data_IF_290109929441
#
_entry.id   IF_290109929441
#
_cell.length_a   1.000
_cell.length_b   1.000
_cell.length_c   1.000
_cell.angle_alpha   90.00
_cell.angle_beta   90.00
_cell.angle_gamma   90.00
#
_symmetry.space_group_name_H-M   'P 1'
#
loop_
_entity.id
_entity.type
_entity.pdbx_description
1 polymer ?
#
# COMPACT_ATOMS: atom_id res chain seq x y z
N UNK A 1 11.43 -4.61 71.86
CA UNK A 1 10.74 -4.11 71.48
C UNK A 1 10.05 -2.78 71.69
N UNK A 2 10.35 -1.71 71.59
CA UNK A 2 9.75 -0.30 71.58
C UNK A 2 10.19 0.73 70.66
N UNK A 3 9.16 1.28 69.57
CA UNK A 3 9.99 2.62 68.82
C UNK A 3 10.37 3.63 69.46
N UNK A 4 11.13 4.51 68.60
CA UNK A 4 11.75 5.64 68.12
C UNK A 4 12.03 6.09 67.05
N UNK A 5 12.16 7.26 66.71
CA UNK A 5 12.77 8.19 65.78
C UNK A 5 13.70 8.75 65.86
N UNK A 6 14.66 9.10 64.53
CA UNK A 6 15.47 10.08 64.42
C UNK A 6 15.60 10.82 62.73
N UNK A 7 15.41 11.74 63.11
CA UNK A 7 16.17 12.86 61.55
C UNK A 7 16.37 13.68 62.61
N UNK A 8 17.41 14.75 62.14
CA UNK A 8 17.64 14.82 60.72
C UNK A 8 19.47 15.72 60.30
N UNK A 9 19.10 16.46 59.45
CA UNK A 9 20.19 17.34 58.42
C UNK A 9 21.74 16.78 58.31
N UNK A 10 22.43 17.74 57.17
CA UNK A 10 21.81 18.66 56.28
C UNK A 10 22.35 19.02 55.12
N UNK A 11 22.33 19.80 54.68
CA UNK A 11 22.07 20.09 52.62
C UNK A 11 23.29 20.90 52.52
N UNK A 12 24.31 20.94 51.43
CA UNK A 12 25.45 21.74 51.08
C UNK A 12 25.62 21.65 49.51
N UNK A 13 25.79 22.90 48.98
CA UNK A 13 25.94 22.54 47.80
C UNK A 13 25.73 23.27 46.77
N UNK A 14 24.83 24.97 47.01
CA UNK A 14 24.55 25.42 45.82
C UNK A 14 25.58 26.62 45.90
N UNK A 15 26.40 26.55 44.97
CA UNK A 15 27.05 27.83 44.44
C UNK A 15 28.41 27.97 43.70
N UNK A 16 28.94 26.88 43.66
CA UNK A 16 29.67 26.34 42.90
C UNK A 16 29.94 25.60 41.20
N UNK A 17 29.33 24.67 41.07
CA UNK A 17 28.33 24.39 39.79
C UNK A 17 27.91 25.16 38.93
N UNK A 18 27.61 26.67 39.36
CA UNK A 18 27.23 27.59 38.59
C UNK A 18 28.16 28.55 37.80
N UNK A 19 29.24 28.39 38.20
CA UNK A 19 30.67 29.40 38.05
C UNK A 19 31.39 29.02 36.96
N UNK A 20 31.28 27.21 36.88
CA UNK A 20 32.34 27.13 36.52
C UNK A 20 31.70 26.62 34.80
N UNK A 21 30.14 26.82 35.16
CA UNK A 21 29.49 27.05 33.59
C UNK A 21 29.55 27.82 32.88
N UNK A 22 29.91 29.39 33.59
CA UNK A 22 30.04 30.30 33.54
C UNK A 22 31.05 31.15 32.78
N UNK A 23 32.17 30.23 33.21
CA UNK A 23 33.63 30.56 32.39
C UNK A 23 34.15 30.12 31.44
N UNK A 24 32.90 28.84 31.08
CA UNK A 24 33.51 27.98 29.78
C UNK A 24 32.61 29.00 28.47
N UNK A 25 31.61 29.83 28.81
CA UNK A 25 30.72 30.55 27.54
C UNK A 25 31.56 32.04 27.32
N UNK A 26 32.62 32.57 28.12
CA UNK A 26 33.13 33.77 28.24
C UNK A 26 34.56 33.59 27.05
N UNK A 27 35.06 32.75 26.96
CA UNK A 27 36.48 32.21 26.44
C UNK A 27 36.67 31.98 24.67
N UNK A 28 35.70 32.32 24.02
CA UNK A 28 35.48 32.19 22.28
C UNK A 28 35.29 33.49 21.24
N UNK A 29 35.35 35.05 22.56
CA UNK A 29 35.04 36.25 21.67
C UNK A 29 36.45 36.81 21.44
N UNK A 30 36.88 36.37 20.60
CA UNK A 30 37.92 37.57 19.44
C UNK A 30 38.43 36.98 18.49
N UNK A 31 37.64 37.98 17.64
CA UNK A 31 37.41 38.25 16.01
C UNK A 31 39.08 38.41 15.36
N UNK A 32 39.01 37.76 14.16
CA UNK A 32 39.90 38.66 13.16
C UNK A 32 39.30 38.34 11.70
N UNK A 33 39.26 39.85 11.15
CA UNK A 33 38.20 40.10 9.98
C UNK A 33 38.62 39.60 8.74
N UNK A 34 38.11 39.63 7.52
CA UNK A 34 38.07 39.56 6.29
C UNK A 34 37.24 38.39 5.90
N UNK A 35 36.75 38.25 4.53
CA UNK A 35 35.76 39.06 3.90
C UNK A 35 34.51 39.35 3.64
N UNK A 36 33.57 40.16 3.01
CA UNK A 36 31.97 40.19 3.18
C UNK A 36 31.38 39.37 1.87
N UNK A 37 30.29 39.29 1.69
CA UNK A 37 28.98 38.76 0.80
C UNK A 37 29.08 37.63 0.82
N UNK A 38 27.89 36.91 1.22
CA UNK A 38 26.62 37.32 1.52
C UNK A 38 25.65 36.32 0.34
N UNK A 39 24.93 35.49 1.71
CA UNK A 39 23.56 35.33 1.29
C UNK A 39 22.81 34.11 0.99
N UNK A 40 22.26 33.52 1.59
CA UNK A 40 21.72 32.22 2.03
C UNK A 40 21.51 30.43 1.23
N UNK A 41 22.14 30.11 2.54
CA UNK A 41 22.02 28.92 2.70
C UNK A 41 21.09 28.58 3.82
N UNK A 42 19.48 28.78 3.48
CA UNK A 42 18.62 27.81 3.95
C UNK A 42 19.30 26.43 4.14
N UNK A 43 19.65 25.97 5.22
CA UNK A 43 19.55 24.25 5.59
C UNK A 43 18.40 24.05 6.58
N UNK A 44 17.15 23.50 6.15
CA UNK A 44 16.12 22.93 6.59
C UNK A 44 14.60 22.82 5.85
N UNK A 45 15.29 21.42 4.66
CA UNK A 45 13.83 21.38 4.76
C UNK A 45 13.90 19.29 4.44
N UNK A 46 13.90 18.59 5.32
CA UNK A 46 13.60 17.13 5.17
C UNK A 46 12.65 16.93 4.66
N UNK A 47 12.38 16.42 3.30
CA UNK A 47 11.50 15.43 3.06
C UNK A 47 11.65 14.20 2.17
N UNK A 48 11.83 13.23 2.30
CA UNK A 48 11.64 12.00 1.77
C UNK A 48 12.27 12.27 0.21
N UNK A 49 13.62 11.68 -0.54
CA UNK A 49 13.36 11.80 -2.05
C UNK A 49 12.25 10.99 -2.76
N UNK A 50 12.01 12.28 -3.00
CA UNK A 50 10.82 12.02 -4.45
C UNK A 50 11.91 11.56 -6.05
N UNK A 51 11.54 10.85 -6.56
CA UNK A 51 12.78 10.69 -7.60
C UNK A 51 12.91 11.64 -8.40
N UNK A 52 12.51 12.53 -8.31
CA UNK A 52 12.72 13.76 -8.85
C UNK A 52 14.35 14.69 -8.49
N UNK A 53 14.48 14.75 -7.13
CA UNK A 53 15.83 15.18 -6.98
C UNK A 53 17.08 14.33 -7.44
N UNK A 54 17.67 12.99 -7.40
CA UNK A 54 18.12 12.12 -8.16
C UNK A 54 18.53 12.86 -9.47
N UNK A 55 17.46 12.86 -10.47
CA UNK A 55 17.66 13.40 -11.88
C UNK A 55 17.93 14.41 -11.88
N UNK A 56 18.04 15.35 -11.55
CA UNK A 56 18.17 16.70 -11.46
C UNK A 56 19.92 17.46 -11.05
N UNK A 57 20.30 16.15 -10.25
CA UNK A 57 22.19 16.71 -10.01
C UNK A 57 22.89 16.07 -11.33
N UNK A 58 22.43 15.24 -12.61
CA UNK A 58 23.11 15.11 -13.56
C UNK A 58 23.06 15.98 -14.66
N UNK A 59 22.62 17.24 -14.40
CA UNK A 59 22.71 17.85 -15.79
C UNK A 59 22.83 19.26 -15.47
N UNK A 60 23.97 19.35 -14.88
CA UNK A 60 23.93 21.11 -14.60
C UNK A 60 25.39 21.82 -15.50
N UNK A 61 25.21 21.63 -17.19
CA UNK A 61 26.04 22.92 -17.77
C UNK A 61 25.34 24.27 -17.25
N UNK A 62 26.68 25.34 -16.92
CA UNK A 62 26.38 26.48 -16.89
C UNK A 62 25.79 26.98 -18.19
N UNK A 63 24.43 28.11 -18.23
CA UNK A 63 24.95 28.68 -19.70
C UNK A 63 24.98 30.07 -19.54
N UNK A 64 25.84 30.83 -20.66
CA UNK A 64 26.23 32.44 -20.58
C UNK A 64 25.01 33.03 -20.62
N UNK A 65 24.86 34.18 -19.99
CA UNK A 65 23.94 35.24 -20.26
C UNK A 65 24.05 36.12 -21.71
N UNK A 66 22.67 36.12 -22.10
CA UNK A 66 22.51 36.91 -23.47
C UNK A 66 21.77 38.08 -23.02
N UNK A 67 22.15 39.09 -23.97
CA UNK A 67 21.22 40.60 -23.28
C UNK A 67 19.59 40.70 -24.34
N UNK A 68 18.63 41.20 -23.73
CA UNK A 68 17.38 41.74 -24.27
C UNK A 68 17.94 42.25 -25.70
N UNK A 69 17.08 41.63 -26.54
CA UNK A 69 16.31 42.65 -27.46
C UNK A 69 15.25 41.47 -28.37
N UNK A 70 14.28 42.13 -28.74
CA UNK A 70 13.52 41.36 -30.20
C UNK A 70 12.46 40.76 -29.65
N UNK A 71 10.97 41.31 -29.39
CA UNK A 71 9.88 40.36 -29.91
C UNK A 71 9.93 39.38 -30.96
N UNK A 72 10.11 38.04 -30.36
CA UNK A 72 9.93 36.86 -31.28
C UNK A 72 8.56 36.12 -31.18
N UNK A 73 7.83 35.56 -31.81
CA UNK A 73 7.11 34.71 -31.70
C UNK A 73 7.71 33.24 -31.00
N UNK A 74 6.78 33.25 -29.99
CA UNK A 74 7.55 31.97 -29.52
C UNK A 74 7.61 30.33 -30.19
N UNK A 75 8.88 29.83 -30.23
CA UNK A 75 9.15 28.86 -31.63
C UNK A 75 7.93 27.67 -30.73
N UNK A 76 7.50 27.20 -31.93
CA UNK A 76 6.75 25.45 -31.96
C UNK A 76 7.37 24.69 -30.94
N UNK A 77 8.73 24.82 -30.58
CA UNK A 77 9.56 23.75 -29.89
C UNK A 77 9.72 24.50 -28.98
N UNK A 78 9.40 25.83 -28.37
CA UNK A 78 9.50 26.33 -26.58
C UNK A 78 8.10 26.12 -26.58
N UNK A 79 7.02 26.06 -27.30
CA UNK A 79 5.63 25.80 -26.53
C UNK A 79 5.55 24.39 -26.36
N UNK A 80 6.15 23.19 -27.61
CA UNK A 80 5.74 21.84 -27.06
C UNK A 80 6.62 21.98 -26.12
N UNK A 81 7.45 21.87 -25.44
CA UNK A 81 8.43 21.69 -24.20
C UNK A 81 7.70 22.75 -22.98
N UNK A 82 7.05 23.34 -23.03
CA UNK A 82 5.86 23.97 -21.79
C UNK A 82 4.87 23.05 -22.02
N UNK A 83 4.10 22.41 -23.05
CA UNK A 83 3.34 21.36 -23.12
C UNK A 83 3.44 20.42 -22.59
N UNK A 84 4.35 19.86 -23.07
CA UNK A 84 5.07 18.45 -22.27
C UNK A 84 5.39 18.90 -20.79
N UNK A 85 6.41 19.65 -20.39
CA UNK A 85 6.36 20.35 -18.95
C UNK A 85 5.03 20.51 -18.29
N UNK A 86 4.20 20.53 -18.55
CA UNK A 86 2.69 20.86 -17.92
C UNK A 86 2.21 19.64 -17.53
N UNK A 87 1.98 18.73 -18.99
CA UNK A 87 1.49 17.31 -19.36
C UNK A 87 2.01 16.71 -18.10
N UNK A 88 3.65 16.50 -17.99
CA UNK A 88 4.41 16.05 -16.92
C UNK A 88 4.32 16.51 -15.53
N UNK A 89 4.12 17.51 -14.92
CA UNK A 89 3.03 18.29 -13.90
C UNK A 89 2.14 17.49 -13.78
N UNK A 90 1.41 17.53 -14.36
CA UNK A 90 -0.06 17.01 -14.35
C UNK A 90 -0.15 15.42 -13.73
N UNK A 91 0.73 14.71 -14.66
CA UNK A 91 0.81 12.91 -14.27
C UNK A 91 1.31 12.70 -12.73
N UNK A 92 1.81 13.89 -12.32
CA UNK A 92 2.95 13.87 -11.06
C UNK A 92 1.92 14.08 -10.10
N UNK A 93 0.66 14.93 -10.30
CA UNK A 93 -0.15 15.37 -9.83
C UNK A 93 -0.87 14.30 -9.43
N UNK A 94 -1.62 14.00 -10.81
CA UNK A 94 -2.64 12.67 -10.67
C UNK A 94 -1.72 11.48 -10.81
N UNK A 95 -1.76 10.44 -10.02
CA UNK A 95 -0.98 8.88 -10.42
C UNK A 95 -1.05 8.16 -11.13
N UNK A 96 -3.13 8.30 -11.31
CA UNK A 96 -3.74 7.42 -12.35
C UNK A 96 -3.17 7.58 -14.14
N UNK A 97 -2.78 8.91 -14.50
CA UNK A 97 -2.98 9.22 -15.40
C UNK A 97 -1.59 8.19 -15.74
N UNK A 98 0.06 8.05 -16.09
CA UNK A 98 0.65 6.99 -15.89
C UNK A 98 -0.06 5.43 -16.52
N UNK A 99 -0.50 4.96 -15.29
CA UNK A 99 -1.67 3.87 -16.06
C UNK A 99 -2.52 3.84 -17.27
N UNK A 100 -3.05 4.88 -17.07
CA UNK A 100 -3.96 5.65 -17.86
C UNK A 100 -3.46 5.71 -19.44
N UNK A 101 -2.09 6.07 -19.88
CA UNK A 101 -1.96 6.77 -20.82
C UNK A 101 -1.37 4.90 -21.20
N UNK A 102 -0.86 4.24 -20.32
CA UNK A 102 -0.65 2.84 -21.13
C UNK A 102 -1.37 1.77 -21.54
N UNK A 103 -2.61 1.89 -20.65
CA UNK A 103 -3.90 1.49 -21.23
C UNK A 103 -4.49 1.86 -22.12
N UNK A 104 -4.46 3.12 -22.42
CA UNK A 104 -4.86 3.60 -23.74
C UNK A 104 -4.01 3.08 -25.30
N UNK A 105 -2.04 2.93 -24.62
CA UNK A 105 -1.80 2.61 -25.63
C UNK A 105 -2.16 1.06 -25.71
N UNK A 106 -1.96 0.12 -25.06
CA UNK A 106 -2.98 -1.24 -25.09
C UNK A 106 -4.24 -1.22 -25.90
N UNK A 107 -5.27 -0.42 -25.47
CA UNK A 107 -6.15 -0.14 -26.46
C UNK A 107 -6.05 0.14 -28.02
N UNK A 108 -5.70 0.95 -28.19
CA UNK A 108 -5.22 1.79 -29.14
C UNK A 108 -4.42 0.56 -30.57
N UNK A 109 -3.69 0.18 -29.69
CA UNK A 109 -2.51 -0.99 -30.23
C UNK A 109 -3.81 -2.48 -30.77
N UNK A 110 -4.74 -2.72 -29.94
CA UNK A 110 -5.71 -3.57 -29.88
C UNK A 110 -6.77 -3.78 -31.31
N UNK A 111 -7.20 -2.06 -30.95
CA UNK A 111 -8.01 -1.26 -32.32
C UNK A 111 -7.94 -1.37 -33.56
N UNK A 112 -6.70 -1.09 -33.77
CA UNK A 112 -5.89 -1.54 -34.99
C UNK A 112 -5.90 -2.87 -35.90
N UNK A 113 -5.73 -4.18 -34.99
CA UNK A 113 -5.94 -5.02 -35.45
C UNK A 113 -7.24 -5.82 -34.22
N UNK A 114 -8.06 -6.25 -34.34
CA UNK A 114 -9.03 -6.59 -33.36
C UNK A 114 -9.20 -8.10 -33.35
N UNK A 115 -8.24 -8.82 -33.79
CA UNK A 115 -8.27 -9.91 -33.69
C UNK A 115 -7.37 -11.19 -32.92
N UNK A 116 -7.82 -12.25 -32.76
CA UNK A 116 -6.99 -13.13 -32.52
C UNK A 116 -5.08 -13.18 -32.48
N UNK A 117 -4.99 -12.98 -33.87
CA UNK A 117 -4.08 -12.50 -34.54
C UNK A 117 -2.25 -11.48 -33.93
N UNK A 118 -3.14 -10.50 -33.22
CA UNK A 118 -2.64 -9.54 -32.59
C UNK A 118 -2.34 -9.52 -31.32
N UNK A 119 -0.78 -9.88 -31.05
CA UNK A 119 0.00 -10.12 -29.45
C UNK A 119 -0.72 -9.68 -28.86
N UNK A 120 -1.45 -8.25 -28.64
CA UNK A 120 -2.12 -7.12 -27.28
C UNK A 120 -3.35 -8.35 -26.80
N UNK A 121 -4.15 -9.40 -28.58
CA UNK A 121 -5.12 -9.78 -27.54
C UNK A 121 -4.87 -10.65 -26.36
N UNK A 122 -3.03 -11.41 -26.31
CA UNK A 122 -3.03 -11.96 -25.07
C UNK A 122 -2.66 -11.72 -23.33
N UNK A 123 -2.90 -10.38 -23.74
CA UNK A 123 -2.62 -8.96 -22.76
C UNK A 123 -3.95 -8.95 -22.25
N UNK A 124 -5.44 -8.71 -22.99
CA UNK A 124 -6.36 -8.41 -22.78
C UNK A 124 -7.35 -9.67 -22.51
N UNK A 125 -7.26 -10.82 -22.92
CA UNK A 125 -7.79 -11.89 -22.87
C UNK A 125 -7.20 -12.96 -22.65
N UNK A 126 -7.74 -14.38 -21.97
CA UNK A 126 -7.51 -15.93 -21.50
C UNK A 126 -6.99 -16.45 -22.91
N UNK A 127 -5.43 -16.33 -22.84
CA UNK A 127 -4.47 -17.30 -23.60
C UNK A 127 -4.90 -19.03 -23.33
N UNK A 128 -4.66 -19.95 -24.60
CA UNK A 128 -4.51 -21.28 -24.21
C UNK A 128 -6.12 -22.00 -24.53
N UNK A 129 -6.90 -21.05 -25.17
CA UNK A 129 -8.40 -21.85 -25.50
C UNK A 129 -8.55 -23.68 -25.55
N UNK A 130 -8.53 -24.75 -25.02
CA UNK A 130 -8.85 -25.92 -26.13
C UNK A 130 -9.26 -25.83 -26.85
N UNK A 131 -9.70 -26.76 -27.76
CA UNK A 131 -11.12 -27.10 -28.80
C UNK A 131 -12.36 -27.65 -27.83
N UNK A 132 -13.23 -27.25 -27.97
CA UNK A 132 -14.07 -27.73 -27.30
C UNK A 132 -15.04 -28.95 -28.54
N UNK A 133 -15.35 -29.89 -27.54
CA UNK A 133 -15.83 -31.45 -28.25
C UNK A 133 -17.17 -31.43 -28.78
N UNK A 134 -17.67 -30.99 -28.08
CA UNK A 134 -19.62 -30.62 -28.01
C UNK A 134 -20.18 -28.96 -27.46
N UNK A 135 -21.26 -28.77 -27.74
CA UNK A 135 -21.13 -27.43 -27.40
C UNK A 135 -21.63 -27.46 -25.77
N UNK A 136 -21.65 -28.20 -25.13
CA UNK A 136 -22.42 -28.58 -24.05
C UNK A 136 -21.40 -28.96 -22.97
N UNK A 137 -20.30 -28.81 -23.57
CA UNK A 137 -18.62 -28.67 -22.61
C UNK A 137 -18.31 -27.59 -22.14
N UNK A 138 -18.34 -26.89 -21.05
CA UNK A 138 -17.51 -26.36 -20.54
C UNK A 138 -15.66 -25.19 -20.71
N UNK A 139 -15.88 -24.54 -21.88
CA UNK A 139 -14.53 -23.97 -21.91
C UNK A 139 -13.35 -24.59 -21.22
N UNK A 140 -12.26 -25.25 -21.49
CA UNK A 140 -11.09 -25.57 -20.95
C UNK A 140 -9.77 -24.42 -20.62
N UNK A 141 -9.01 -24.27 -20.19
CA UNK A 141 -8.15 -23.07 -20.71
C UNK A 141 -6.74 -23.69 -19.97
N UNK A 142 -5.88 -24.14 -21.00
CA UNK A 142 -4.63 -24.61 -20.50
C UNK A 142 -3.46 -23.32 -19.90
N UNK A 143 -2.63 -23.51 -19.97
CA UNK A 143 -1.08 -22.46 -18.94
C UNK A 143 -0.51 -22.20 -20.16
N UNK A 144 0.51 -21.51 -20.25
CA UNK A 144 1.36 -21.17 -20.98
C UNK A 144 2.29 -19.64 -20.55
N UNK A 145 3.23 -19.03 -21.53
CA UNK A 145 4.07 -17.90 -20.93
C UNK A 145 3.09 -16.79 -21.28
N UNK A 146 2.40 -16.95 -21.92
CA UNK A 146 1.25 -15.65 -22.17
C UNK A 146 0.45 -14.93 -21.08
N UNK A 147 0.22 -15.95 -19.85
CA UNK A 147 -0.69 -15.70 -19.24
C UNK A 147 0.54 -14.60 -17.78
N UNK A 148 1.95 -14.85 -18.20
CA UNK A 148 2.27 -13.56 -17.60
C UNK A 148 2.07 -12.14 -18.35
N UNK A 149 1.81 -12.11 -19.92
CA UNK A 149 1.54 -11.22 -20.12
C UNK A 149 0.31 -10.67 -20.15
N UNK A 150 -1.01 -11.56 -19.15
CA UNK A 150 -2.11 -11.17 -18.92
C UNK A 150 -2.20 -10.75 -17.70
N UNK A 151 -1.32 -11.23 -17.07
CA UNK A 151 -1.26 -11.49 -15.38
C UNK A 151 -0.43 -9.12 -15.40
N UNK A 152 0.33 -9.34 -16.19
CA UNK A 152 1.35 -7.87 -16.78
C UNK A 152 -0.06 -7.19 -16.93
N UNK A 153 -0.58 -6.75 -17.95
CA UNK A 153 -1.68 -6.25 -18.53
C UNK A 153 -2.47 -5.85 -17.21
N UNK A 154 -3.39 -6.93 -17.26
CA UNK A 154 -3.95 -6.33 -14.93
C UNK A 154 -3.73 -5.76 -13.99
N UNK A 155 -2.11 -5.66 -14.00
CA UNK A 155 -1.82 -5.06 -12.72
C UNK A 155 -1.82 -3.86 -13.20
N UNK A 156 -1.59 -3.61 -14.60
CA UNK A 156 -1.10 -2.32 -15.06
C UNK A 156 -3.00 -1.72 -14.87
N UNK A 157 -4.09 -2.13 -15.00
CA UNK A 157 -5.54 -1.82 -15.32
C UNK A 157 -5.47 -1.71 -13.71
N UNK A 158 -5.02 -2.86 -12.02
CA UNK A 158 -5.23 -2.66 -11.11
C UNK A 158 -4.56 -0.94 -10.78
N UNK A 159 -3.22 -0.67 -11.11
CA UNK A 159 -2.84 0.34 -10.74
C UNK A 159 -3.64 1.73 -11.55
N UNK A 160 -4.17 1.43 -12.08
CA UNK A 160 -5.26 2.75 -12.76
C UNK A 160 -6.08 2.62 -11.69
N UNK A 161 -7.09 1.77 -11.85
CA UNK A 161 -8.15 1.35 -10.85
C UNK A 161 -7.87 1.96 -9.39
N UNK A 162 -6.53 1.50 -8.97
CA UNK A 162 -6.48 1.65 -7.79
C UNK A 162 -7.06 3.21 -7.32
N UNK A 163 -5.55 4.08 -8.17
CA UNK A 163 -5.08 5.33 -7.91
C UNK A 163 -6.44 6.03 -8.59
N UNK A 164 -7.30 5.46 -9.52
CA UNK A 164 -8.56 6.26 -9.96
C UNK A 164 -9.28 6.38 -8.61
N UNK A 165 -10.00 5.39 -8.30
CA UNK A 165 -10.63 5.34 -7.05
C UNK A 165 -10.42 6.22 -6.05
N UNK A 166 -8.87 6.00 -5.56
CA UNK A 166 -8.51 6.43 -4.38
C UNK A 166 -8.83 7.83 -4.30
N UNK A 167 -8.62 8.88 -5.78
CA UNK A 167 -8.34 10.11 -5.87
C UNK A 167 -9.62 10.63 -6.35
N UNK A 168 -10.42 10.29 -6.85
CA UNK A 168 -11.56 10.72 -7.52
C UNK A 168 -12.82 10.45 -6.77
N UNK A 169 -12.78 9.41 -5.95
CA UNK A 169 -13.95 8.66 -5.36
C UNK A 169 -13.58 9.07 -3.86
N UNK A 170 -12.54 8.08 -3.56
CA UNK A 170 -12.22 7.88 -1.96
C UNK A 170 -11.82 9.19 -1.02
N UNK A 171 -11.27 10.33 -2.01
CA UNK A 171 -10.51 10.99 -1.67
C UNK A 171 -11.60 12.14 -1.05
N UNK A 172 -12.78 12.39 -1.98
CA UNK A 172 -13.49 13.24 -1.98
C UNK A 172 -14.71 12.71 -0.44
N UNK A 173 -15.13 11.25 -0.57
CA UNK A 173 -15.21 10.82 0.81
C UNK A 173 -15.09 10.84 1.87
N UNK A 174 -13.77 10.86 1.82
CA UNK A 174 -12.99 11.06 3.13
C UNK A 174 -12.44 12.33 3.83
N UNK A 175 -13.15 13.35 3.05
CA UNK A 175 -13.60 14.95 3.34
C UNK A 175 -14.64 15.07 3.60
N UNK A 176 -15.71 14.23 2.97
CA UNK A 176 -17.06 14.50 3.42
C UNK A 176 -17.39 13.67 4.89
N UNK A 177 -16.68 12.91 5.08
CA UNK A 177 -16.55 12.35 6.62
C UNK A 177 -15.96 13.17 7.55
N UNK A 178 -15.10 14.41 7.00
CA UNK A 178 -14.62 15.40 8.38
C UNK A 178 -13.18 14.98 8.88
N UNK A 179 -12.79 13.69 7.89
CA UNK A 179 -11.20 13.38 8.15
C UNK A 179 -10.79 14.61 8.08
N UNK A 180 -9.55 15.27 8.81
CA UNK A 180 -9.05 16.50 8.69
C UNK A 180 -7.73 16.58 8.43
N UNK A 181 -6.85 15.31 8.84
CA UNK A 181 -5.63 14.75 8.30
C UNK A 181 -5.41 14.61 7.37
N UNK A 182 -4.34 14.92 6.64
CA UNK A 182 -4.08 14.02 5.27
C UNK A 182 -3.26 12.69 5.41
N UNK A 183 -2.68 12.41 6.26
CA UNK A 183 -2.42 11.26 6.62
C UNK A 183 -3.51 10.26 7.18
N UNK A 184 -4.15 10.78 7.92
CA UNK A 184 -5.73 9.57 8.04
C UNK A 184 -6.58 9.64 7.36
N UNK A 185 -6.65 10.76 5.95
CA UNK A 185 -7.74 10.60 4.44
C UNK A 185 -6.68 9.74 3.91
N UNK A 186 -5.11 9.40 3.82
CA UNK A 186 -4.77 8.94 3.28
C UNK A 186 -4.36 7.22 3.47
N UNK A 187 -4.56 6.85 4.75
CA UNK A 187 -4.85 5.26 5.31
C UNK A 187 -6.38 4.56 5.03
N UNK A 188 -7.26 6.02 5.42
CA UNK A 188 -8.58 5.40 5.11
C UNK A 188 -9.20 5.29 3.58
N UNK A 189 -8.12 6.37 2.71
CA UNK A 189 -8.17 5.58 1.39
C UNK A 189 -7.86 4.32 0.98
N UNK A 190 -6.58 3.95 1.63
CA UNK A 190 -5.95 2.58 1.70
C UNK A 190 -7.24 1.41 1.76
N UNK A 191 -7.52 1.49 3.06
CA UNK A 191 -8.05 0.59 3.49
C UNK A 191 -9.45 0.46 2.76
N UNK A 192 -10.02 1.63 2.77
CA UNK A 192 -11.00 1.41 1.53
C UNK A 192 -11.50 1.02 0.71
N UNK A 193 -10.45 1.09 -0.67
CA UNK A 193 -9.93 0.25 -1.50
C UNK A 193 -9.50 -1.09 -1.25
N UNK A 194 -9.14 -1.26 -0.24
CA UNK A 194 -8.72 -2.64 -0.32
C UNK A 194 -10.44 -3.23 0.20
N UNK A 195 -11.32 -2.78 0.90
CA UNK A 195 -12.70 -3.06 1.55
C UNK A 195 -13.51 -3.18 0.18
N UNK A 196 -13.10 -2.29 -1.01
CA UNK A 196 -14.20 -2.45 -1.87
C UNK A 196 -13.30 -3.76 -2.45
N UNK A 197 -12.35 -4.14 -2.75
CA UNK A 197 -11.43 -5.03 -4.06
C UNK A 197 -12.34 -6.03 -2.99
N UNK A 198 -11.73 -6.38 -2.00
CA UNK A 198 -12.39 -7.76 -1.28
C UNK A 198 -13.52 -7.74 -1.17
N UNK A 199 -14.59 -6.79 -1.14
CA UNK A 199 -16.00 -6.87 -1.31
C UNK A 199 -16.66 -7.54 -2.61
N UNK A 200 -15.90 -7.07 -3.61
CA UNK A 200 -15.88 -7.58 -4.83
C UNK A 200 -15.68 -8.55 -5.25
N UNK A 201 -14.14 -9.49 -4.92
CA UNK A 201 -13.67 -10.54 -5.33
C UNK A 201 -13.81 -11.38 -4.25
N UNK A 202 -14.61 -11.35 -3.03
CA UNK A 202 -14.18 -12.36 -2.16
C UNK A 202 -15.72 -13.18 -2.78
N UNK A 203 -16.98 -12.60 -2.97
CA UNK A 203 -18.32 -13.42 -3.24
C UNK A 203 -17.77 -14.09 -4.58
N UNK A 204 -16.84 -13.01 -5.55
CA UNK A 204 -15.95 -13.95 -7.12
C UNK A 204 -15.39 -14.95 -6.93
N UNK A 205 -14.68 -15.28 -5.60
CA UNK A 205 -13.68 -16.38 -5.52
C UNK A 205 -14.80 -17.36 -4.61
N UNK A 206 -15.37 -16.97 -3.97
CA UNK A 206 -16.75 -18.51 -3.84
C UNK A 206 -17.58 -18.89 -4.67
N UNK A 207 -18.11 -17.93 -5.50
CA UNK A 207 -18.59 -18.30 -7.21
C UNK A 207 -17.72 -19.66 -8.11
N UNK A 208 -16.81 -18.74 -7.65
CA UNK A 208 -15.61 -19.72 -8.58
C UNK A 208 -15.29 -20.99 -7.85
N UNK A 209 -15.50 -20.89 -6.73
CA UNK A 209 -14.83 -22.06 -5.89
C UNK A 209 -16.25 -23.36 -5.52
N UNK A 210 -17.43 -22.68 -5.99
CA UNK A 210 -18.94 -23.48 -6.12
C UNK A 210 -18.70 -24.47 -7.26
N UNK A 211 -18.26 -23.87 -8.27
CA UNK A 211 -18.11 -25.05 -9.49
C UNK A 211 -16.78 -25.74 -9.88
N UNK A 212 -15.93 -26.21 -8.71
CA UNK A 212 -15.09 -26.81 -8.01
C UNK A 212 -15.38 -27.69 -7.75
N UNK A 213 -14.79 -28.89 -7.38
CA UNK A 213 -15.24 -29.83 -5.89
C UNK A 213 -14.40 -29.32 -4.98
N UNK A 214 -13.48 -28.20 -5.10
CA UNK A 214 -12.80 -27.75 -3.99
C UNK A 214 -14.11 -27.38 -2.61
N UNK A 215 -15.13 -26.90 -3.24
CA UNK A 215 -16.29 -26.35 -2.81
C UNK A 215 -16.31 -26.60 -1.15
N UNK A 216 -16.23 -25.21 -0.37
CA UNK A 216 -16.47 -25.67 1.16
C UNK A 216 -15.16 -26.22 1.60
N UNK A 217 -14.54 -26.11 0.91
CA UNK A 217 -12.31 -26.32 1.38
C UNK A 217 -12.62 -28.15 1.54
N UNK A 218 -13.08 -28.96 0.51
CA UNK A 218 -13.19 -30.14 0.31
C UNK A 218 -11.73 -30.37 -0.18
N UNK A 219 -10.89 -31.27 1.14
CA UNK A 219 -9.24 -30.75 1.13
C UNK A 219 -9.12 -32.04 -0.15
N UNK A 220 -9.93 -33.04 0.19
CA UNK A 220 -9.44 -34.43 -0.62
C UNK A 220 -9.21 -34.01 -2.47
N UNK A 221 -10.43 -33.12 -2.90
CA UNK A 221 -10.63 -32.33 -4.19
C UNK A 221 -8.73 -32.03 -4.48
N UNK A 222 -7.88 -31.43 -3.42
CA UNK A 222 -7.11 -31.10 -3.87
C UNK A 222 -5.79 -32.22 -4.72
N UNK A 223 -5.92 -33.23 -4.16
CA UNK A 223 -5.24 -34.19 -4.80
C UNK A 223 -6.25 -35.55 -5.66
N UNK A 224 -7.42 -34.73 -5.58
CA UNK A 224 -8.20 -36.09 -6.85
C UNK A 224 -7.92 -35.37 -8.03
N UNK A 225 -7.75 -36.38 -8.79
CA UNK A 225 -7.75 -35.92 -10.68
C UNK A 225 -5.82 -34.95 -10.78
N UNK A 226 -5.23 -35.18 -9.71
CA UNK A 226 -4.28 -34.24 -10.09
C UNK A 226 -3.08 -34.60 -11.19
N UNK A 227 -3.10 -33.83 -12.30
CA UNK A 227 -2.60 -32.73 -12.30
C UNK A 227 -3.46 -32.06 -12.66
N UNK A 228 -4.01 -31.02 -11.93
CA UNK A 228 -5.35 -29.84 -12.79
C UNK A 228 -4.56 -29.05 -14.11
N UNK A 229 -3.99 -29.43 -14.88
CA UNK A 229 -3.04 -28.89 -16.67
C UNK A 229 -4.75 -27.68 -16.49
N UNK A 230 -5.43 -27.83 -16.53
CA UNK A 230 -6.81 -26.90 -17.08
C UNK A 230 -7.61 -26.21 -16.42
N UNK A 231 -8.02 -25.41 -16.38
CA UNK A 231 -9.38 -24.75 -15.79
C UNK A 231 -9.77 -23.92 -16.43
N UNK A 232 -11.92 -23.64 -16.31
CA UNK A 232 -12.54 -23.21 -16.84
C UNK A 232 -12.25 -21.81 -16.82
N UNK A 233 -13.00 -21.05 -17.65
CA UNK A 233 -12.48 -19.82 -18.29
C UNK A 233 -12.63 -18.38 -16.85
N UNK A 234 -13.64 -18.93 -15.63
CA UNK A 234 -13.67 -18.16 -14.52
C UNK A 234 -12.76 -18.35 -13.38
N UNK A 235 -12.50 -19.47 -13.40
CA UNK A 235 -11.16 -20.01 -12.24
C UNK A 235 -9.83 -19.19 -12.86
N UNK A 236 -9.61 -19.61 -14.56
CA UNK A 236 -8.18 -19.10 -14.91
C UNK A 236 -8.49 -17.92 -14.81
N UNK A 237 -9.27 -17.24 -15.15
CA UNK A 237 -9.75 -14.95 -15.27
C UNK A 237 -9.41 -15.07 -13.51
N UNK A 238 -10.18 -15.23 -12.09
CA UNK A 238 -10.15 -15.12 -11.26
C UNK A 238 -8.86 -15.26 -10.24
N UNK A 239 -8.15 -16.54 -10.89
CA UNK A 239 -6.36 -17.02 -10.26
C UNK A 239 -5.68 -16.15 -11.01
N UNK A 240 -5.29 -15.78 -11.97
CA UNK A 240 -5.04 -15.00 -12.73
C UNK A 240 -4.96 -13.43 -12.31
N UNK A 241 -6.09 -13.09 -12.61
CA UNK A 241 -6.10 -11.37 -12.00
C UNK A 241 -5.88 -11.31 -10.51
N UNK A 242 -6.27 -12.45 -9.50
CA UNK A 242 -5.41 -12.65 -8.09
C UNK A 242 -3.97 -12.10 -8.17
N UNK A 243 -3.34 -13.11 -9.18
CA UNK A 243 -1.82 -12.97 -9.15
C UNK A 243 -1.34 -11.34 -8.93
N UNK A 244 -2.57 -10.56 -10.53
CA UNK A 244 -2.30 -9.85 -10.76
C UNK A 244 -2.13 -8.60 -9.79
N UNK A 245 -3.34 -8.74 -9.08
CA UNK A 245 -3.38 -7.91 -7.70
C UNK A 245 -2.09 -8.12 -6.76
N UNK A 246 -1.82 -8.81 -6.23
CA UNK A 246 -0.96 -9.10 -5.67
C UNK A 246 0.93 -8.78 -5.75
N UNK A 247 0.97 -8.87 -6.85
CA UNK A 247 1.77 -8.33 -7.82
C UNK A 247 1.73 -6.98 -7.92
N UNK A 248 0.89 -6.64 -8.44
CA UNK A 248 -0.11 -4.73 -8.14
C UNK A 248 0.75 -4.34 -6.54
N UNK A 249 0.02 -5.16 -6.14
CA UNK A 249 0.41 -4.88 -4.15
C UNK A 249 1.88 -4.43 -3.86
N UNK A 250 2.94 -5.89 -4.17
CA UNK A 250 4.09 -5.94 -3.91
C UNK A 250 4.80 -4.63 -5.16
N UNK A 251 4.42 -4.33 -6.07
CA UNK A 251 5.14 -2.93 -6.66
C UNK A 251 4.81 -2.10 -5.88
N UNK A 252 3.78 -1.54 -5.84
CA UNK A 252 3.25 -0.11 -4.45
C UNK A 252 4.37 -0.46 -3.33
N UNK A 253 4.45 -1.41 -2.67
CA UNK A 253 5.38 -1.72 -1.71
C UNK A 253 6.93 -1.45 -1.49
N UNK A 254 7.56 -1.96 -2.34
CA UNK A 254 8.44 -2.06 -3.68
C UNK A 254 8.96 -0.54 -3.68
N UNK A 255 8.07 0.31 -4.61
CA UNK A 255 8.26 1.43 -4.70
C UNK A 255 8.24 2.64 -3.34
N UNK A 256 7.92 2.00 -2.54
CA UNK A 256 7.96 2.75 -1.15
C UNK A 256 6.58 4.02 -1.21
N UNK A 257 5.47 3.43 -2.41
CA UNK A 257 4.39 4.71 -2.29
C UNK A 257 3.66 4.77 -0.83
N UNK A 258 3.64 3.96 -0.04
CA UNK A 258 2.65 3.71 0.94
C UNK A 258 3.51 3.65 2.58
N UNK A 259 3.58 4.67 3.05
CA UNK A 259 4.56 5.22 4.25
C UNK A 259 4.95 3.02 5.25
N UNK A 260 6.09 3.22 5.05
CA UNK A 260 6.87 2.04 5.74
C UNK A 260 6.01 1.69 7.24
N UNK A 261 5.46 0.78 7.48
CA UNK A 261 4.50 0.37 9.07
C UNK A 261 5.69 -0.38 9.74
N UNK A 262 5.72 0.00 11.15
CA UNK A 262 6.50 -0.86 12.13
C UNK A 262 6.51 -2.36 12.13
N UNK A 263 5.21 -2.93 11.00
CA UNK A 263 5.72 -3.94 10.60
C UNK A 263 5.76 -4.58 9.10
N UNK A 264 6.78 -3.60 8.46
CA UNK A 264 7.67 -3.60 6.96
C UNK A 264 8.04 -4.77 6.92
N UNK A 265 8.94 -5.36 7.73
CA UNK A 265 10.09 -6.27 7.63
C UNK A 265 8.75 -7.43 7.24
N UNK A 266 8.13 -7.91 7.88
CA UNK A 266 7.45 -9.05 8.24
C UNK A 266 6.21 -9.40 6.80
N UNK A 267 6.07 -7.86 6.45
CA UNK A 267 4.59 -7.66 5.71
C UNK A 267 5.35 -7.79 3.73
N UNK A 268 6.83 -7.62 3.83
CA UNK A 268 8.21 -7.90 3.27
C UNK A 268 7.87 -9.26 2.67
N UNK A 269 7.97 -9.91 3.94
CA UNK A 269 8.05 -11.14 3.87
C UNK A 269 6.90 -11.76 3.59
N UNK A 270 5.92 -11.56 4.24
CA UNK A 270 4.53 -12.02 3.13
C UNK A 270 4.67 -11.94 2.12
N UNK A 271 4.77 -10.63 1.76
CA UNK A 271 4.76 -10.99 -0.47
C UNK A 271 5.80 -11.31 -0.90
N UNK A 272 6.69 -11.86 -0.54
CA UNK A 272 7.45 -13.13 -0.71
C UNK A 272 7.45 -14.34 -1.00
N UNK A 273 6.22 -14.24 0.37
CA UNK A 273 6.01 -15.86 0.16
C UNK A 273 4.64 -16.14 -0.51
N UNK A 274 3.79 -15.00 -0.51
CA UNK A 274 2.33 -14.85 -1.34
C UNK A 274 2.82 -15.15 -2.46
N UNK A 275 4.04 -14.73 -3.22
CA UNK A 275 4.24 -14.31 -4.84
C UNK A 275 4.56 -15.74 -5.19
N UNK A 276 5.59 -16.45 -4.21
CA UNK A 276 6.05 -17.52 -4.04
C UNK A 276 5.03 -18.88 -4.59
N UNK A 277 3.69 -19.07 -3.20
CA UNK A 277 3.08 -19.65 -3.47
C UNK A 277 1.99 -19.31 -4.67
N UNK A 278 1.81 -18.27 -5.16
CA UNK A 278 1.08 -18.09 -6.05
C UNK A 278 2.13 -18.58 -7.65
N UNK A 279 3.48 -18.21 -7.76
CA UNK A 279 3.74 -18.73 -8.35
C UNK A 279 4.00 -20.35 -8.81
N UNK A 280 4.44 -20.84 -7.71
CA UNK A 280 4.54 -21.92 -8.22
C UNK A 280 3.34 -23.52 -7.82
N UNK A 281 2.47 -22.71 -7.47
CA UNK A 281 0.87 -23.15 -7.41
C UNK A 281 0.46 -23.46 -8.75
N UNK A 282 0.75 -22.42 -9.29
CA UNK A 282 0.31 -22.06 -10.81
C UNK A 282 0.73 -23.26 -12.07
N UNK A 283 2.53 -23.25 -11.37
CA UNK A 283 3.01 -23.41 -12.59
C UNK A 283 3.30 -25.63 -12.00
N UNK A 284 3.43 -25.57 -10.96
CA UNK A 284 3.28 -26.71 -10.71
C UNK A 284 2.00 -27.93 -10.48
N UNK A 285 0.62 -26.66 -11.07
CA UNK A 285 -0.72 -27.53 -10.70
C UNK A 285 -1.26 -27.76 -9.52
N UNK A 286 -0.94 -26.92 -8.61
CA UNK A 286 -1.23 -26.94 -7.15
C UNK A 286 -2.38 -26.03 -6.71
N UNK A 287 -3.40 -25.36 -7.88
CA UNK A 287 -3.98 -24.18 -7.88
C UNK A 287 -5.46 -24.04 -7.24
N UNK A 288 -5.53 -25.58 -6.90
CA UNK A 288 -6.91 -25.60 -6.14
C UNK A 288 -6.56 -25.16 -4.79
N UNK A 289 -5.34 -25.98 -3.83
CA UNK A 289 -5.03 -24.96 -2.80
C UNK A 289 -5.07 -23.69 -2.53
N UNK A 290 -4.24 -23.03 -3.37
CA UNK A 290 -3.85 -21.49 -3.70
C UNK A 290 -5.56 -20.67 -4.12
N UNK A 291 -6.37 -21.33 -4.57
CA UNK A 291 -7.52 -21.08 -4.42
C UNK A 291 -8.31 -20.95 -3.47
N UNK A 292 -8.07 -22.02 -2.26
CA UNK A 292 -8.27 -22.27 -1.27
C UNK A 292 -7.73 -21.21 -0.12
N UNK A 293 -6.36 -20.49 -0.39
CA UNK A 293 -5.79 -19.96 0.70
C UNK A 293 -6.36 -18.72 -0.13
N UNK A 294 -6.38 -18.12 -1.57
CA UNK A 294 -6.92 -17.18 -1.84
C UNK A 294 -8.18 -16.14 -0.76
N UNK A 295 -9.15 -17.65 -0.98
CA UNK A 295 -10.47 -17.39 -0.57
C UNK A 295 -10.60 -17.01 0.87
N UNK A 296 -10.14 -17.78 1.70
CA UNK A 296 -9.10 -17.58 2.97
C UNK A 296 -9.07 -15.99 3.41
N UNK A 297 -7.81 -15.59 2.56
CA UNK A 297 -6.93 -14.31 2.78
C UNK A 297 -8.13 -12.94 2.60
N UNK A 298 -8.77 -13.48 0.94
CA UNK A 298 -9.54 -12.01 0.54
C UNK A 298 -10.59 -11.81 1.34
N UNK A 299 -11.58 -12.84 1.88
CA UNK A 299 -12.54 -12.83 3.00
C UNK A 299 -12.21 -12.09 4.31
N UNK A 300 -11.09 -12.44 4.82
CA UNK A 300 -10.39 -12.44 6.02
C UNK A 300 -9.66 -10.84 5.67
N UNK A 301 -8.89 -10.50 4.65
CA UNK A 301 -8.94 -8.83 4.31
C UNK A 301 -9.99 -7.80 4.60
N UNK A 302 -11.26 -8.66 3.99
CA UNK A 302 -12.22 -7.44 3.62
C UNK A 302 -12.70 -6.97 5.23
N UNK A 303 -12.93 -8.29 5.84
CA UNK A 303 -13.12 -8.30 7.55
C UNK A 303 -12.14 -6.68 8.27
N UNK A 304 -11.31 -7.18 8.16
CA UNK A 304 -9.74 -6.26 8.19
C UNK A 304 -9.62 -4.61 7.87
N UNK A 305 -9.88 -4.60 6.44
CA UNK A 305 -9.94 -3.22 5.41
C UNK A 305 -11.39 -2.34 6.46
N UNK A 306 -12.44 -3.49 6.35
CA UNK A 306 -13.64 -2.84 6.53
C UNK A 306 -13.81 -2.17 8.33
N UNK A 307 -13.00 -2.66 9.31
CA UNK A 307 -13.04 -3.00 10.87
C UNK A 307 -12.06 -1.34 11.21
N UNK A 308 -10.91 -1.65 10.25
CA UNK A 308 -9.66 -0.03 10.08
C UNK A 308 -11.06 1.22 9.92
N UNK A 309 -11.63 0.71 8.89
CA UNK A 309 -12.00 1.92 8.06
C UNK A 309 -13.40 2.62 9.16
N UNK A 310 -13.88 2.08 9.61
CA UNK A 310 -15.19 2.04 10.67
C UNK A 310 -14.21 2.76 11.96
N UNK A 311 -12.81 2.07 12.67
CA UNK A 311 -12.08 2.89 13.52
C UNK A 311 -12.05 4.51 12.99
N UNK A 312 -11.21 4.37 11.77
CA UNK A 312 -10.89 5.75 11.49
C UNK A 312 -12.48 6.85 11.32
N UNK A 313 -13.46 6.49 11.19
CA UNK A 313 -14.57 7.26 11.08
C UNK A 313 -15.15 7.43 12.52
N UNK A 314 -14.44 6.68 13.26
CA UNK A 314 -14.75 6.75 14.75
C UNK A 314 -16.51 6.31 14.70
N UNK A 315 -16.82 5.26 14.14
CA UNK A 315 -18.07 4.74 14.41
C UNK A 315 -18.64 4.03 15.62
N UNK A 316 -19.58 3.75 15.81
CA UNK A 316 -19.84 2.86 16.84
C UNK A 316 -20.12 1.59 17.10
N UNK A 317 -20.16 1.20 16.07
CA UNK A 317 -19.75 -0.17 15.35
C UNK A 317 -18.65 -0.64 15.64
N UNK A 318 -17.65 -0.06 15.76
CA UNK A 318 -16.23 -0.35 15.81
C UNK A 318 -15.62 -1.69 16.28
N UNK A 319 -15.90 -1.57 17.43
CA UNK A 319 -16.19 -2.71 19.04
C UNK A 319 -16.55 -3.98 18.48
N UNK A 320 -18.14 -4.02 18.19
CA UNK A 320 -19.07 -5.07 17.76
C UNK A 320 -18.39 -5.82 16.53
N UNK A 321 -17.98 -4.95 15.33
CA UNK A 321 -17.34 -5.20 14.34
C UNK A 321 -16.04 -5.92 14.04
N UNK A 322 -15.29 -5.43 15.09
CA UNK A 322 -13.79 -5.54 15.42
C UNK A 322 -13.59 -6.98 15.67
N UNK A 323 -14.68 -7.27 17.05
CA UNK A 323 -14.84 -8.58 17.15
C UNK A 323 -15.37 -9.34 16.20
N UNK A 324 -16.41 -9.41 15.61
CA UNK A 324 -16.81 -10.45 14.27
C UNK A 324 -15.54 -10.61 13.57
N UNK A 325 -14.40 -9.27 12.76
CA UNK A 325 -13.28 -9.26 12.01
C UNK A 325 -12.17 -10.68 13.23
N UNK A 326 -12.23 -10.65 14.11
CA UNK A 326 -11.53 -11.02 14.62
C UNK A 326 -12.20 -12.68 14.66
N UNK A 327 -13.09 -13.12 15.16
CA UNK A 327 -13.82 -14.17 14.94
C UNK A 327 -13.55 -14.91 13.25
N UNK A 328 -13.50 -13.82 12.21
CA UNK A 328 -13.80 -14.26 11.00
C UNK A 328 -12.12 -14.92 10.88
N UNK A 329 -11.27 -14.25 11.55
CA UNK A 329 -9.54 -14.21 11.19
C UNK A 329 -9.30 -15.96 11.45
N UNK A 330 -9.81 -15.87 12.91
CA UNK A 330 -9.54 -17.06 13.50
C UNK A 330 -9.98 -18.25 13.03
N UNK A 331 -11.35 -17.93 11.90
CA UNK A 331 -11.48 -19.25 11.66
C UNK A 331 -10.62 -19.47 10.63
N UNK A 332 -11.02 -18.26 9.09
CA UNK A 332 -10.44 -18.22 7.50
C UNK A 332 -8.80 -18.39 7.84
N UNK A 333 -7.99 -17.55 8.51
CA UNK A 333 -6.71 -17.80 8.73
C UNK A 333 -6.04 -19.01 9.57
N UNK A 334 -6.69 -19.61 10.59
CA UNK A 334 -6.29 -20.48 11.50
C UNK A 334 -6.82 -21.94 11.04
N UNK A 335 -8.20 -21.98 11.53
CA UNK A 335 -8.73 -23.20 11.35
C UNK A 335 -8.89 -24.14 9.61
N UNK A 336 -8.94 -23.03 8.85
CA UNK A 336 -9.27 -23.84 7.58
C UNK A 336 -7.77 -23.82 6.85
N UNK A 337 -7.04 -22.75 7.39
CA UNK A 337 -5.58 -22.70 6.82
C UNK A 337 -4.45 -24.08 7.24
N UNK A 338 -4.91 -24.49 8.57
CA UNK A 338 -4.44 -25.51 9.66
C UNK A 338 -4.80 -27.17 8.47
N UNK A 339 -6.27 -26.79 8.64
CA UNK A 339 -6.72 -27.97 7.87
C UNK A 339 -6.18 -28.25 6.58
N UNK A 340 -5.79 -27.66 5.79
CA UNK A 340 -5.15 -26.99 4.42
C UNK A 340 -3.84 -27.85 4.74
N UNK A 341 -3.40 -27.55 5.80
CA UNK A 341 -1.52 -27.76 5.70
C UNK A 341 -1.83 -29.61 6.59
N UNK A 342 -3.09 -29.74 7.26
CA UNK A 342 -3.23 -31.13 7.76
C UNK A 342 -3.39 -32.02 6.83
N UNK A 343 -4.42 -31.47 5.53
CA UNK A 343 -4.81 -32.76 4.48
C UNK A 343 -3.06 -32.71 3.49
N UNK A 344 -2.00 -32.09 3.86
CA UNK A 344 -0.38 -32.46 3.24
C UNK A 344 0.11 -33.92 4.09
N UNK A 345 -0.03 -33.91 5.75
CA UNK A 345 0.01 -34.95 5.56
C UNK A 345 -0.90 -36.33 5.82
N UNK A 346 -2.10 -35.89 5.66
CA UNK A 346 -3.00 -37.44 5.49
C UNK A 346 -2.95 -37.40 4.49
N UNK A 347 -3.70 -36.83 3.47
CA UNK A 347 -3.66 -37.01 1.82
C UNK A 347 -2.87 -36.48 0.65
N UNK A 348 -2.22 -36.07 0.50
CA UNK A 348 -0.91 -35.57 0.16
C UNK A 348 -0.53 -36.89 -0.88
N UNK A 349 0.36 -38.01 0.31
CA UNK A 349 0.86 -39.23 -0.53
C UNK A 349 -0.37 -40.55 -1.13
N UNK A 350 -1.79 -40.41 -0.32
CA UNK A 350 -2.29 -41.09 0.05
C UNK A 350 -3.55 -41.16 -1.35
N UNK A 351 -4.06 -40.20 -1.56
CA UNK A 351 -4.90 -39.70 -2.71
C UNK A 351 -4.47 -39.51 -4.14
N UNK A 352 -4.42 -40.16 -5.53
CA UNK A 352 -4.22 -40.24 -6.51
C UNK A 352 -2.33 -40.25 -6.35
N UNK A 353 -2.11 -40.69 -7.96
CA UNK A 353 -0.66 -41.22 -8.24
C UNK A 353 0.84 -39.94 -7.37
N UNK A 354 1.46 -40.39 -6.61
CA UNK A 354 2.76 -39.94 -5.61
C UNK A 354 3.64 -40.17 -6.59
N UNK A 355 4.50 -39.49 -7.26
CA UNK A 355 4.85 -40.11 -8.42
C UNK A 355 5.09 -38.86 -8.96
N UNK A 356 6.96 -38.48 -9.85
CA UNK A 356 6.92 -37.81 -10.53
C UNK A 356 7.67 -37.75 -11.82
N UNK A 357 6.78 -37.35 -12.63
CA UNK A 357 6.53 -37.46 -14.14
C UNK A 357 6.43 -35.89 -14.88
N UNK A 358 7.40 -35.30 -15.39
CA UNK A 358 7.95 -34.18 -16.26
C UNK A 358 6.84 -34.27 -17.37
N UNK A 359 6.80 -35.10 -18.05
CA UNK A 359 5.60 -35.45 -19.74
C UNK A 359 4.69 -35.53 -19.14
N UNK A 360 4.07 -36.17 -17.57
CA UNK A 360 3.07 -36.00 -17.17
C UNK A 360 2.24 -34.82 -16.88
N UNK A 361 2.92 -34.03 -16.37
CA UNK A 361 3.26 -33.08 -15.25
C UNK A 361 2.60 -33.35 -14.30
N UNK A 362 3.15 -35.00 -14.10
CA UNK A 362 3.29 -34.95 -12.23
C UNK A 362 3.74 -34.42 -11.72
N UNK A 363 3.51 -33.65 -10.55
CA UNK A 363 4.28 -32.62 -10.08
C UNK A 363 4.47 -33.36 -8.08
N UNK A 364 4.07 -34.52 -7.81
CA UNK A 364 3.70 -34.87 -6.46
C UNK A 364 4.58 -35.76 -6.16
N UNK A 365 5.72 -35.30 -5.70
CA UNK A 365 6.97 -35.59 -5.19
C UNK A 365 7.30 -35.21 -3.57
N UNK A 366 8.18 -36.20 -2.87
CA UNK A 366 8.73 -35.45 -1.70
C UNK A 366 9.04 -33.67 -1.54
N UNK A 367 9.90 -33.83 -2.85
CA UNK A 367 10.42 -32.41 -2.92
C UNK A 367 9.20 -31.07 -2.91
N UNK A 368 8.13 -31.62 -3.83
CA UNK A 368 6.76 -30.88 -3.35
C UNK A 368 5.92 -30.50 -2.48
N UNK A 369 5.64 -31.63 -1.69
CA UNK A 369 5.26 -31.64 -0.46
C UNK A 369 6.43 -30.55 0.52
N UNK A 370 7.61 -30.97 0.45
CA UNK A 370 8.01 -30.21 1.46
C UNK A 370 8.56 -28.34 1.22
N UNK A 371 8.31 -28.51 -0.04
CA UNK A 371 8.09 -26.71 -0.66
C UNK A 371 7.23 -26.41 -0.66
N UNK A 372 5.95 -27.10 -0.44
CA UNK A 372 4.17 -26.69 -0.29
C UNK A 372 4.13 -26.57 1.34
N UNK A 373 4.41 -27.35 2.24
CA UNK A 373 4.72 -27.30 3.33
C UNK A 373 5.11 -25.95 3.84
N UNK A 374 6.69 -26.01 3.68
CA UNK A 374 7.44 -24.68 4.15
C UNK A 374 6.74 -23.44 4.34
N UNK A 375 5.95 -23.36 2.66
CA UNK A 375 5.82 -22.22 2.15
C UNK A 375 4.33 -21.54 2.99
N UNK A 376 3.29 -22.71 2.87
CA UNK A 376 2.44 -22.56 3.49
C UNK A 376 2.23 -22.22 5.16
N UNK A 377 3.47 -22.98 5.75
CA UNK A 377 3.90 -23.07 7.29
C UNK A 377 4.30 -22.06 7.43
N UNK A 378 5.08 -20.87 6.71
CA UNK A 378 5.64 -19.76 6.64
C UNK A 378 4.43 -18.77 6.71
N UNK A 379 3.40 -19.18 5.76
CA UNK A 379 1.96 -17.97 5.86
C UNK A 379 1.28 -18.43 6.99
N UNK A 380 1.72 -19.41 7.52
CA UNK A 380 0.68 -19.67 8.77
C UNK A 380 1.77 -18.94 9.86
N UNK A 381 2.50 -19.10 10.39
CA UNK A 381 3.43 -18.04 11.23
C UNK A 381 3.39 -16.79 10.87
N UNK A 382 3.16 -15.99 10.04
CA UNK A 382 2.49 -14.62 9.55
C UNK A 382 1.46 -14.46 10.13
N UNK A 383 0.39 -15.30 9.92
CA UNK A 383 -0.93 -14.93 10.21
C UNK A 383 -0.77 -15.18 11.76
N UNK A 384 -0.16 -16.35 12.16
CA UNK A 384 0.01 -16.12 13.70
C UNK A 384 0.69 -14.67 14.71
N UNK A 385 1.52 -13.98 13.86
CA UNK A 385 1.87 -13.40 14.39
C UNK A 385 1.39 -12.02 14.39
N UNK A 386 0.25 -11.85 13.23
CA UNK A 386 -0.97 -10.74 13.24
C UNK A 386 -1.86 -11.21 14.02
N UNK A 387 -2.30 -12.39 14.32
CA UNK A 387 -3.13 -12.72 15.37
C UNK A 387 -2.91 -12.12 16.74
N UNK A 388 -1.88 -12.21 17.49
CA UNK A 388 -1.13 -11.81 18.23
C UNK A 388 -1.63 -10.27 18.44
N UNK A 389 -1.27 -9.73 17.22
CA UNK A 389 -1.45 -7.94 17.53
C UNK A 389 -2.81 -7.76 17.23
N UNK A 390 -3.83 -8.61 16.90
CA UNK A 390 -5.53 -8.62 16.67
C UNK A 390 -5.69 -8.80 18.38
N UNK A 391 -5.33 -9.68 18.94
CA UNK A 391 -5.74 -10.20 20.33
C UNK A 391 -5.02 -8.66 21.30
N UNK A 392 -3.53 -8.59 21.13
CA UNK A 392 -3.80 -7.75 21.89
C UNK A 392 -4.27 -6.56 22.32
N UNK A 393 -4.89 -6.22 20.90
CA UNK A 393 -5.41 -5.01 20.85
C UNK A 393 -6.82 -4.60 21.65
N UNK A 394 -7.18 -5.95 21.39
CA UNK A 394 -8.91 -6.72 22.15
C UNK A 394 -8.74 -6.91 23.31
N UNK A 395 -7.67 -7.22 24.04
CA UNK A 395 -6.83 -7.27 25.02
C UNK A 395 -7.21 -5.83 25.68
N UNK A 396 -6.36 -4.88 24.97
CA UNK A 396 -6.34 -3.24 25.54
C UNK A 396 -8.10 -2.23 25.32
N UNK A 397 -8.61 -3.17 24.31
CA UNK A 397 -10.21 -2.59 24.25
C UNK A 397 -10.71 -2.66 25.27
N UNK A 398 -11.06 -4.00 25.53
CA UNK A 398 -11.24 -4.21 26.47
C UNK A 398 -11.34 -4.17 28.21
N UNK A 399 -10.03 -3.76 28.28
CA UNK A 399 -9.52 -3.16 29.42
C UNK A 399 -9.32 -1.75 30.16
N UNK A 400 -8.78 -1.08 29.34
CA UNK A 400 -8.54 -0.04 28.96
C UNK A 400 -9.79 1.02 28.14
N UNK A 401 -10.98 0.57 27.55
CA UNK A 401 -11.53 1.15 26.47
C UNK A 401 -11.15 2.15 25.44
N UNK A 402 -9.75 1.39 25.12
CA UNK A 402 -9.13 2.27 24.30
C UNK A 402 -8.85 1.67 22.62
N UNK A 403 -9.66 2.10 21.95
CA UNK A 403 -9.81 1.26 20.66
C UNK A 403 -8.38 1.56 19.84
N UNK A 404 -7.56 1.74 19.78
CA UNK A 404 -6.34 2.18 18.96
C UNK A 404 -5.53 1.18 18.96
N UNK A 405 -4.73 0.71 17.99
CA UNK A 405 -4.09 -0.20 17.34
C UNK A 405 -2.69 1.05 17.28
N UNK A 406 -1.70 -0.13 18.19
CA UNK A 406 -0.09 0.66 18.47
C UNK A 406 0.61 0.51 17.43
N UNK A 407 0.33 -0.36 16.09
CA UNK A 407 0.62 -0.49 15.07
C UNK A 407 0.54 1.18 14.23
N UNK A 408 -0.88 1.56 14.47
CA UNK A 408 -1.27 2.81 13.75
C UNK A 408 -0.72 4.11 14.79
N UNK A 409 -0.17 4.19 16.08
CA UNK A 409 0.01 5.41 17.03
C UNK A 409 0.90 5.82 16.40
N UNK A 410 2.28 5.17 16.23
CA UNK A 410 3.33 6.45 15.39
C UNK A 410 3.13 6.94 14.51
N UNK A 411 2.11 6.25 13.55
CA UNK A 411 1.42 7.05 12.29
C UNK A 411 0.79 8.33 12.87
N UNK A 412 -0.28 8.27 13.53
CA UNK A 412 -0.91 9.19 13.80
C UNK A 412 -0.56 10.30 14.60
N UNK A 413 0.31 9.84 15.83
CA UNK A 413 1.79 11.29 16.57
C UNK A 413 2.40 11.61 15.70
N UNK A 414 2.86 11.00 14.77
CA UNK A 414 4.06 11.68 13.83
C UNK A 414 3.12 12.58 12.78
N UNK A 415 1.82 12.33 12.68
CA UNK A 415 1.04 13.32 11.32
C UNK A 415 0.56 13.93 12.07
N UNK A 416 0.02 14.26 13.74
CA UNK A 416 -0.13 15.38 14.55
C UNK A 416 1.07 16.01 14.51
N UNK A 417 2.47 15.61 14.84
CA UNK A 417 3.78 16.34 14.97
C UNK A 417 4.21 17.28 13.41
N UNK A 418 3.44 16.95 12.35
CA UNK A 418 3.48 16.93 11.22
C UNK A 418 3.16 18.23 10.81
N UNK A 419 1.82 18.16 11.22
CA UNK A 419 0.34 19.22 10.63
C UNK A 419 0.93 20.30 12.13
N UNK A 420 1.43 20.01 13.62
CA UNK A 420 1.46 21.07 14.30
C UNK A 420 2.80 22.20 13.41
N UNK A 421 3.90 21.25 13.19
CA UNK A 421 4.66 21.93 13.15
C UNK A 421 5.07 22.93 11.06
N UNK A 422 3.66 22.31 10.48
CA UNK A 422 3.21 23.16 9.36
C UNK A 422 2.24 24.44 9.46
N UNK A 423 1.77 24.57 10.69
CA UNK A 423 0.91 25.68 11.54
C UNK A 423 1.71 26.43 12.06
N UNK A 424 3.29 26.20 12.06
CA UNK A 424 4.09 26.91 13.21
C UNK A 424 5.08 27.97 12.61
N UNK A 425 4.98 27.74 11.05
CA UNK A 425 5.69 28.09 9.64
C UNK A 425 4.44 28.90 9.35
N UNK A 426 3.84 29.03 9.61
CA UNK A 426 2.62 30.10 8.77
C UNK A 426 3.73 31.74 8.71
N UNK A 427 3.63 32.64 8.33
CA UNK A 427 4.37 34.01 8.68
C UNK A 427 3.33 34.76 8.99
N UNK A 428 2.99 35.35 10.57
CA UNK A 428 2.21 35.79 11.15
C UNK A 428 2.24 37.23 10.61
N UNK A 429 1.45 37.70 9.73
CA UNK A 429 0.90 38.49 8.91
C UNK A 429 0.59 39.66 9.89
N UNK A 430 2.27 40.93 9.59
CA UNK A 430 1.52 41.96 10.47
C UNK A 430 0.55 43.08 10.83
N UNK A 431 0.17 43.26 11.81
CA UNK A 431 -0.62 44.15 12.03
C UNK A 431 -0.35 45.60 11.61
N UNK A 432 -1.11 46.41 10.82
CA UNK A 432 -0.81 47.54 10.82
C UNK A 432 -0.53 48.25 11.92
N UNK A 433 0.45 48.87 12.27
CA UNK A 433 0.79 50.12 13.26
C UNK A 433 0.82 51.50 12.88
N UNK A 434 -0.06 52.33 13.24
CA UNK A 434 -0.53 53.38 12.97
C UNK A 434 0.71 54.60 13.44
N UNK A 435 0.83 55.32 12.16
CA UNK A 435 1.11 56.82 12.63
C UNK A 435 1.73 57.23 11.20
N UNK A 436 1.24 58.16 11.23
CA UNK A 436 1.95 59.73 10.29
C UNK A 436 1.00 61.15 10.46
N UNK A 437 1.04 61.76 11.67
CA UNK A 437 0.53 63.48 11.88
C UNK A 437 0.94 64.07 10.54
N UNK A 438 0.00 64.78 9.73
CA UNK A 438 0.98 65.56 9.35
C UNK A 438 -0.20 66.84 9.57
N UNK A 439 0.01 67.96 10.11
CA UNK A 439 -0.60 69.36 10.19
C UNK A 439 -0.93 69.62 9.20
N UNK A 440 -1.96 70.21 9.21
CA UNK A 440 -2.30 71.80 8.87
C UNK A 440 -4.10 72.60 7.96
N UNK A 441 -4.50 73.09 8.78
CA UNK A 441 -5.30 74.30 7.56
C UNK A 441 -7.37 73.89 7.87
N UNK A 442 -7.41 74.63 8.66
CA UNK A 442 -8.51 75.62 8.42
C UNK A 442 -10.16 74.84 8.13
N UNK A 443 -11.24 75.35 8.69
CA UNK A 443 -12.30 75.82 8.90
C UNK A 443 -13.77 75.16 8.46
N UNK A 444 -14.79 75.75 9.78
CA UNK A 444 -15.96 75.83 9.56
C UNK A 444 -17.29 74.64 9.48
N UNK A 445 -17.69 74.53 10.55
CA UNK A 445 -19.84 74.62 10.45
C UNK A 445 -19.97 73.42 10.19
N UNK A 446 -21.06 73.11 10.28
CA UNK A 446 -22.24 73.55 10.89
C UNK A 446 -23.73 72.47 10.48
N UNK A 447 -24.57 72.25 11.56
CA UNK A 447 -25.56 71.86 11.59
C UNK A 447 -25.92 70.55 11.20
N UNK A 448 -27.06 69.61 11.98
CA UNK A 448 -27.54 69.46 12.73
C UNK A 448 -27.93 68.09 13.12
#
# INVERSE_FOLDING_TARGET
>A
MASTSSEPFPALGSAADRQLQSEMNAAARRRRKSSGLGQDLRVGDTGAPALATSLAHLHGSPQPKQDLTSGKHPSKRRKARSILRRAKHYAVKHTWVLPAVILFVFFSLFAINPTESNPVHHFIFLSYKLPVSSLDEVPQYGKGLWDIAFVTFYTVVLSFTREFIMQEILRPMARWAGLRSRGKQARYMEQMYTAIYFGLLGPAGMYVMSRTPVWYFNTSAFYEAFPHKTHDAYFKFYYLFQAAYWAQQAIVLVLGMEKPRKDFKELVGHHIVSLALIGLSYRFHFTYIGLAVYITHDISDFFLATSKTLNYLDHWLTGPYYFTFMCVWIYLRHYLNLRIIYSLFTEFKTIGPYEMDWAAGQYKCPLSFYITLTLLGCLQALNLFWLFFILRIAYRFVVHNVAQDDRSDVEESELEDSASTAQEKAPNGNKPIANGEALNGSAKKSQR
#
